data_IF_031994641284
#
_entry.id   IF_031994641284
#
_cell.length_a   1.000
_cell.length_b   1.000
_cell.length_c   1.000
_cell.angle_alpha   90.00
_cell.angle_beta   90.00
_cell.angle_gamma   90.00
#
_symmetry.space_group_name_H-M   'P 1'
#
loop_
_entity.id
_entity.type
_entity.pdbx_description
1 polymer ?
#
# COMPACT_ATOMS: atom_id res chain seq x y z
N UNK A 1 -21.02 49.20 -0.61
CA UNK A 1 -19.96 48.05 -0.88
C UNK A 1 -20.56 47.01 -1.54
N UNK A 2 -20.27 46.76 -3.04
CA UNK A 2 -20.47 45.25 -3.82
C UNK A 2 -19.62 44.42 -3.06
N UNK A 3 -20.94 43.07 -2.33
CA UNK A 3 -20.53 41.64 -2.44
C UNK A 3 -19.97 41.27 -3.90
N UNK A 4 -18.81 41.01 -4.35
CA UNK A 4 -18.63 39.59 -4.84
C UNK A 4 -19.11 38.51 -4.73
N UNK A 5 -20.10 38.55 -5.52
CA UNK A 5 -20.97 37.00 -5.52
C UNK A 5 -19.99 36.10 -6.65
N UNK A 6 -19.10 34.81 -5.84
CA UNK A 6 -18.69 34.10 -6.13
C UNK A 6 -19.52 33.39 -6.93
N UNK A 7 -19.05 33.67 -8.33
CA UNK A 7 -19.57 33.04 -9.86
C UNK A 7 -19.43 31.85 -9.74
N UNK A 8 -20.54 30.60 -9.53
CA UNK A 8 -20.34 29.02 -9.83
C UNK A 8 -18.55 28.58 -9.61
N UNK A 9 -19.38 28.00 -8.42
CA UNK A 9 -18.23 26.89 -7.44
C UNK A 9 -18.00 25.71 -9.07
N UNK A 10 -19.63 25.20 -9.62
CA UNK A 10 -19.18 23.97 -10.76
C UNK A 10 -18.42 24.06 -12.03
N UNK A 11 -17.94 25.35 -12.26
CA UNK A 11 -17.10 25.54 -13.45
C UNK A 11 -15.86 25.64 -13.34
N UNK A 12 -15.09 25.49 -11.73
CA UNK A 12 -14.15 26.04 -10.87
C UNK A 12 -13.20 24.77 -11.04
N UNK A 13 -13.62 23.65 -10.98
CA UNK A 13 -12.84 22.63 -10.94
C UNK A 13 -12.70 21.25 -12.11
N UNK A 14 -13.21 21.82 -12.79
CA UNK A 14 -13.10 20.97 -14.03
C UNK A 14 -11.51 20.58 -15.24
N UNK A 15 -11.22 19.51 -14.65
CA UNK A 15 -9.39 19.24 -15.37
C UNK A 15 -8.41 20.19 -14.27
N UNK A 16 -8.76 20.03 -12.99
CA UNK A 16 -7.92 20.22 -11.90
C UNK A 16 -7.52 19.02 -11.35
N UNK A 17 -6.39 18.92 -10.87
CA UNK A 17 -5.86 17.49 -9.55
C UNK A 17 -6.05 17.94 -8.20
N UNK A 18 -6.19 16.50 -8.08
CA UNK A 18 -7.02 16.71 -6.32
C UNK A 18 -5.53 17.91 -5.11
N UNK A 19 -4.47 17.90 -5.26
CA UNK A 19 -3.14 18.79 -4.60
C UNK A 19 -3.24 19.75 -4.89
N UNK A 20 -3.84 20.50 -6.33
CA UNK A 20 -3.86 22.11 -6.43
C UNK A 20 -4.99 22.21 -6.00
N UNK A 21 -5.97 21.88 -5.77
CA UNK A 21 -7.21 22.03 -5.45
C UNK A 21 -7.34 22.17 -3.59
N UNK A 22 -6.42 21.04 -2.88
CA UNK A 22 -6.16 21.18 -1.29
C UNK A 22 -5.14 22.47 -0.92
N UNK A 23 -4.61 22.85 -1.68
CA UNK A 23 -3.38 24.07 -1.46
C UNK A 23 -4.19 25.32 -1.29
N UNK A 24 -4.83 25.42 -2.57
CA UNK A 24 -6.13 26.91 -2.73
C UNK A 24 -6.86 26.61 -1.28
N UNK A 25 -7.70 25.75 -0.86
CA UNK A 25 -8.55 25.74 -0.16
C UNK A 25 -7.83 25.72 1.05
N UNK A 26 -6.88 25.10 1.51
CA UNK A 26 -6.32 25.73 3.01
C UNK A 26 -5.42 27.35 2.66
N UNK A 27 -5.27 28.10 1.71
CA UNK A 27 -4.69 29.02 1.73
C UNK A 27 -5.90 30.29 1.70
N UNK A 28 -7.21 29.75 1.64
CA UNK A 28 -8.24 30.50 1.43
C UNK A 28 -8.37 30.22 3.30
N UNK A 29 -8.46 29.11 3.94
CA UNK A 29 -9.33 29.18 5.27
C UNK A 29 -8.23 30.07 6.16
N UNK A 30 -6.88 30.13 5.70
CA UNK A 30 -5.88 31.04 6.55
C UNK A 30 -6.12 32.70 6.13
N UNK A 31 -6.19 32.99 4.84
CA UNK A 31 -6.58 34.29 4.51
C UNK A 31 -7.60 34.35 3.87
N UNK A 32 -8.90 34.15 4.26
CA UNK A 32 -10.52 34.22 4.33
C UNK A 32 -11.23 35.65 4.67
N UNK A 33 -10.62 36.22 5.60
CA UNK A 33 -10.51 37.38 6.82
C UNK A 33 -10.00 38.25 6.12
N UNK A 34 -8.53 38.32 5.66
CA UNK A 34 -7.59 39.27 5.22
C UNK A 34 -7.63 39.84 3.81
N UNK A 35 -8.16 41.14 3.69
CA UNK A 35 -8.38 41.84 2.82
C UNK A 35 -6.89 42.52 1.79
N UNK A 36 -6.09 42.07 2.62
CA UNK A 36 -5.01 42.43 1.95
C UNK A 36 -4.30 41.37 1.19
N UNK A 37 -4.94 40.20 1.15
CA UNK A 37 -4.67 39.22 0.69
C UNK A 37 -5.56 38.79 -0.86
N UNK A 38 -4.60 38.52 -1.73
CA UNK A 38 -5.87 38.19 -2.93
C UNK A 38 -5.41 36.49 -3.02
N UNK A 39 -6.48 35.67 -3.01
CA UNK A 39 -5.74 34.24 -3.72
C UNK A 39 -6.88 34.09 -4.70
N UNK A 40 -6.03 33.37 -5.89
CA UNK A 40 -6.82 32.94 -6.85
C UNK A 40 -5.98 31.29 -7.37
N UNK A 41 -6.93 31.11 -8.02
CA UNK A 41 -7.15 29.67 -8.51
C UNK A 41 -6.77 29.90 -10.13
N UNK A 42 -5.55 28.73 -11.14
CA UNK A 42 -5.93 28.28 -12.21
C UNK A 42 -5.60 30.30 -12.87
N UNK A 43 -4.61 30.82 -12.40
CA UNK A 43 -4.09 32.56 -12.70
C UNK A 43 -3.91 32.67 -13.72
N UNK A 44 -5.01 32.87 -14.44
CA UNK A 44 -3.85 34.09 -16.19
C UNK A 44 -4.14 35.24 -16.20
N UNK A 45 -3.84 35.99 -15.06
CA UNK A 45 -3.67 37.33 -14.90
C UNK A 45 -2.11 37.84 -15.76
N UNK A 46 -1.08 36.77 -15.56
CA UNK A 46 0.06 36.90 -16.18
C UNK A 46 0.73 36.04 -17.58
N UNK A 47 -0.71 36.77 -18.05
CA UNK A 47 -0.51 35.57 -19.44
C UNK A 47 -0.13 34.28 -19.71
N UNK A 48 0.04 33.53 -18.36
CA UNK A 48 0.30 31.97 -18.49
C UNK A 48 -0.39 31.66 -17.27
N UNK A 49 -0.76 30.17 -17.42
CA UNK A 49 -1.64 30.12 -16.38
C UNK A 49 -1.03 29.42 -15.38
N UNK A 50 -1.07 30.02 -13.72
CA UNK A 50 -0.33 29.60 -12.67
C UNK A 50 -1.23 28.73 -11.77
N UNK A 51 -1.15 27.83 -11.09
CA UNK A 51 -2.20 26.60 -10.44
C UNK A 51 -2.30 27.19 -9.39
N UNK A 52 -1.67 27.98 -8.54
CA UNK A 52 -2.03 28.71 -7.31
C UNK A 52 -1.64 30.12 -6.86
N UNK A 53 -2.02 30.96 -7.23
CA UNK A 53 -1.11 32.44 -6.85
C UNK A 53 -1.82 33.53 -5.56
N UNK A 54 -1.22 33.91 -4.88
CA UNK A 54 -1.45 34.99 -3.46
C UNK A 54 -0.62 35.90 -3.75
N UNK A 55 -1.76 36.95 -3.80
CA UNK A 55 -0.98 38.42 -4.42
C UNK A 55 -1.20 39.26 -2.62
N UNK A 56 0.04 39.63 -2.40
CA UNK A 56 0.12 40.46 -0.98
C UNK A 56 0.05 42.07 -1.61
N UNK A 57 -1.01 42.38 -1.26
CA UNK A 57 -1.94 43.77 -2.05
C UNK A 57 -0.54 45.28 -1.13
N UNK A 58 -0.16 45.26 -0.20
CA UNK A 58 0.87 46.24 0.52
C UNK A 58 2.24 46.37 -0.42
N UNK A 59 2.63 45.26 -0.61
CA UNK A 59 4.05 44.97 -1.59
C UNK A 59 3.85 44.80 -2.84
N UNK A 60 2.66 44.59 -3.52
CA UNK A 60 2.27 43.35 -4.84
C UNK A 60 3.27 42.54 -5.07
N UNK A 61 3.47 42.28 -3.86
CA UNK A 61 4.23 40.57 -4.23
C UNK A 61 3.71 39.78 -5.09
N UNK A 62 3.77 38.92 -5.29
CA UNK A 62 3.50 37.86 -6.16
C UNK A 62 3.94 36.21 -5.78
N UNK A 63 3.27 35.67 -4.90
CA UNK A 63 3.50 34.59 -4.45
C UNK A 63 3.37 33.16 -5.26
N UNK A 64 3.51 32.05 -6.00
CA UNK A 64 3.21 31.15 -7.01
C UNK A 64 3.48 29.62 -6.08
N UNK A 65 2.30 29.26 -6.64
CA UNK A 65 2.75 27.46 -5.91
C UNK A 65 1.83 26.58 -6.93
N UNK A 66 2.79 26.15 -7.87
CA UNK A 66 3.10 24.93 -8.59
C UNK A 66 2.19 23.23 -8.02
N UNK A 67 2.12 22.89 -8.96
CA UNK A 67 2.22 21.07 -8.41
C UNK A 67 2.26 20.57 -9.90
N UNK A 68 3.20 19.81 -9.59
CA UNK A 68 4.12 19.37 -11.12
C UNK A 68 3.74 17.43 -10.75
N UNK A 69 2.77 17.20 -11.53
CA UNK A 69 2.40 15.60 -11.40
C UNK A 69 3.27 14.81 -12.64
N UNK A 70 4.11 13.68 -12.03
CA UNK A 70 5.06 13.31 -13.09
C UNK A 70 4.68 12.93 -14.16
N UNK A 71 3.37 12.44 -14.84
CA UNK A 71 3.12 11.92 -16.23
C UNK A 71 3.02 13.31 -16.70
N UNK A 72 2.63 14.69 -16.41
CA UNK A 72 2.41 15.38 -16.93
C UNK A 72 3.41 16.60 -17.36
N UNK A 73 4.22 16.79 -16.51
CA UNK A 73 5.59 17.27 -16.46
C UNK A 73 6.75 16.59 -16.63
N UNK A 74 6.77 15.87 -18.27
CA UNK A 74 7.76 15.51 -19.00
C UNK A 74 8.90 16.16 -19.79
N UNK A 75 8.18 17.48 -20.19
CA UNK A 75 8.88 18.08 -21.19
C UNK A 75 9.87 19.14 -20.28
N UNK A 76 10.93 19.33 -19.61
CA UNK A 76 12.25 20.38 -19.14
C UNK A 76 11.66 21.70 -19.44
N UNK A 77 12.14 22.09 -20.98
CA UNK A 77 12.76 23.02 -21.59
C UNK A 77 11.09 23.39 -21.74
N UNK A 78 9.98 23.52 -21.54
CA UNK A 78 8.20 23.87 -21.07
C UNK A 78 8.71 24.50 -19.98
N UNK A 79 8.98 23.32 -18.85
CA UNK A 79 8.90 24.20 -17.68
C UNK A 79 9.78 25.08 -17.37
N UNK A 80 11.19 25.36 -17.85
CA UNK A 80 12.03 25.88 -17.82
C UNK A 80 11.89 27.27 -18.15
N UNK A 81 10.95 27.32 -19.40
CA UNK A 81 10.41 28.43 -20.03
C UNK A 81 9.22 29.44 -19.50
N UNK A 82 8.68 28.61 -18.34
CA UNK A 82 7.96 28.91 -17.31
C UNK A 82 8.73 29.59 -16.19
N UNK A 83 9.95 28.80 -15.86
CA UNK A 83 10.22 29.18 -14.46
C UNK A 83 10.63 30.87 -14.95
N UNK A 84 12.05 30.73 -16.14
CA UNK A 84 12.53 32.38 -16.88
C UNK A 84 11.38 33.22 -16.82
N UNK A 85 10.25 32.37 -17.00
CA UNK A 85 9.01 33.48 -17.28
C UNK A 85 8.55 34.26 -16.11
N UNK A 86 8.32 33.35 -14.50
CA UNK A 86 8.01 33.87 -13.53
C UNK A 86 8.75 34.45 -12.95
N UNK A 87 10.29 34.57 -13.04
CA UNK A 87 11.16 35.31 -12.62
C UNK A 87 11.25 36.62 -13.39
N UNK A 88 11.32 37.01 -14.74
CA UNK A 88 10.98 37.98 -15.22
C UNK A 88 10.05 38.75 -14.92
N UNK A 89 8.96 38.45 -14.54
CA UNK A 89 6.84 39.09 -13.71
C UNK A 89 7.60 39.56 -12.42
N UNK A 90 8.99 38.89 -12.09
CA UNK A 90 9.41 39.17 -10.25
C UNK A 90 8.50 38.12 -9.82
N UNK A 91 7.59 37.28 -9.78
CA UNK A 91 6.78 36.35 -8.61
C UNK A 91 7.80 35.37 -8.28
N UNK A 92 7.49 35.14 -7.12
CA UNK A 92 8.16 34.02 -6.56
C UNK A 92 7.63 32.83 -6.15
N UNK A 93 8.18 31.73 -6.64
CA UNK A 93 7.63 30.56 -7.58
C UNK A 93 7.89 29.28 -6.52
N UNK A 94 7.39 28.47 -5.98
CA UNK A 94 7.53 26.92 -5.21
C UNK A 94 6.56 26.25 -6.44
N UNK A 95 7.15 24.90 -6.30
CA UNK A 95 7.14 23.70 -7.04
C UNK A 95 6.73 22.70 -6.61
N UNK A 96 5.78 21.96 -5.68
CA UNK A 96 5.47 20.69 -5.43
C UNK A 96 5.62 19.70 -6.58
N UNK A 97 7.09 19.02 -6.57
CA UNK A 97 6.99 17.60 -7.81
C UNK A 97 7.32 16.78 -7.35
N UNK A 98 6.42 15.38 -7.97
CA UNK A 98 6.38 14.24 -7.65
C UNK A 98 7.53 13.77 -8.13
N UNK A 99 7.66 12.61 -7.47
CA UNK A 99 8.86 11.27 -7.85
C UNK A 99 8.68 11.08 -9.51
N UNK A 100 9.69 11.36 -10.25
CA UNK A 100 9.77 10.65 -11.65
C UNK A 100 10.03 12.02 -12.09
N UNK A 101 9.48 13.49 -11.67
CA UNK A 101 9.16 14.59 -12.53
C UNK A 101 11.03 14.75 -12.75
N UNK A 102 11.49 15.25 -14.25
CA UNK A 102 12.94 15.41 -14.64
C UNK A 102 13.46 16.75 -13.52
N UNK A 103 14.57 16.06 -13.10
CA UNK A 103 15.14 17.23 -12.29
C UNK A 103 15.53 18.61 -12.99
N UNK A 104 15.21 19.90 -12.15
CA UNK A 104 15.19 21.10 -13.05
C UNK A 104 16.43 21.45 -11.98
N UNK A 105 17.42 22.58 -12.55
CA UNK A 105 18.28 23.34 -11.91
C UNK A 105 17.71 24.57 -12.66
N UNK A 106 17.44 25.45 -11.26
CA UNK A 106 16.98 26.70 -11.84
C UNK A 106 16.38 27.47 -10.27
N UNK A 107 16.06 28.85 -10.76
CA UNK A 107 15.70 29.78 -9.44
C UNK A 107 14.13 29.21 -8.78
N UNK A 108 13.76 28.37 -9.17
CA UNK A 108 12.55 27.68 -8.72
C UNK A 108 12.98 26.64 -6.82
N UNK A 109 12.02 27.25 -5.68
CA UNK A 109 12.09 26.64 -4.74
C UNK A 109 11.72 25.14 -5.14
N UNK A 110 11.74 23.93 -4.77
CA UNK A 110 11.52 22.32 -5.47
C UNK A 110 11.00 21.43 -4.36
N UNK A 111 9.58 21.53 -3.67
CA UNK A 111 9.07 20.62 -2.71
C UNK A 111 9.26 19.16 -3.07
N UNK A 112 10.15 17.94 -3.82
CA UNK A 112 10.26 17.05 -4.17
C UNK A 112 9.69 15.70 -2.87
N UNK A 113 8.68 14.95 -3.45
CA UNK A 113 8.42 13.68 -2.98
C UNK A 113 8.96 12.77 -3.48
N UNK A 114 9.60 11.94 -2.51
CA UNK A 114 10.30 10.92 -2.63
C UNK A 114 9.90 9.73 -2.70
N UNK A 115 8.74 9.63 -2.31
CA UNK A 115 7.81 8.21 -2.72
C UNK A 115 7.21 7.97 -3.96
N UNK A 116 6.80 6.41 -4.76
CA UNK A 116 5.80 6.60 -5.99
C UNK A 116 4.94 6.38 -5.52
N UNK A 117 4.41 6.52 -4.27
CA UNK A 117 2.92 5.91 -4.26
C UNK A 117 2.37 7.14 -3.37
N UNK A 118 1.05 7.23 -4.06
CA UNK A 118 0.21 8.33 -3.39
C UNK A 118 -0.32 8.04 -2.25
N UNK A 119 1.08 8.61 -1.31
CA UNK A 119 0.89 8.98 -0.07
C UNK A 119 0.44 9.91 0.37
N UNK A 120 -0.96 9.68 0.91
CA UNK A 120 -1.87 10.78 1.18
C UNK A 120 -0.91 11.55 2.64
N UNK A 121 -0.39 10.71 3.26
CA UNK A 121 0.63 11.43 4.33
C UNK A 121 1.86 12.11 3.84
N UNK A 122 2.57 12.00 2.53
CA UNK A 122 3.75 12.46 1.87
C UNK A 122 2.98 14.12 1.06
N UNK A 123 1.86 13.95 0.30
CA UNK A 123 1.29 14.98 -0.13
C UNK A 123 1.09 15.91 0.84
N UNK A 124 0.02 15.68 1.99
CA UNK A 124 -0.08 16.33 3.12
C UNK A 124 1.04 17.09 3.34
N UNK A 125 2.28 16.20 3.68
CA UNK A 125 3.65 16.66 4.32
C UNK A 125 4.15 17.86 3.57
N UNK A 126 3.75 17.92 2.29
CA UNK A 126 4.28 18.98 0.76
C UNK A 126 3.68 19.99 1.01
N UNK A 127 1.86 20.10 1.04
CA UNK A 127 1.14 21.03 0.95
C UNK A 127 1.75 21.58 2.30
N UNK A 128 1.53 21.07 3.26
CA UNK A 128 2.35 21.71 5.13
C UNK A 128 3.46 22.44 4.75
N UNK A 129 4.33 21.89 3.82
CA UNK A 129 5.43 22.40 3.84
C UNK A 129 5.31 23.85 3.22
N UNK A 130 4.43 23.88 1.94
CA UNK A 130 3.90 25.00 0.91
C UNK A 130 3.57 26.04 1.90
N UNK A 131 2.67 26.00 2.67
CA UNK A 131 1.62 26.96 3.13
C UNK A 131 2.65 27.54 4.49
N UNK A 132 3.23 26.85 5.11
CA UNK A 132 4.65 27.20 5.90
C UNK A 132 5.46 27.97 5.25
N UNK A 133 5.98 27.99 3.76
CA UNK A 133 6.62 28.66 2.81
C UNK A 133 5.90 30.07 2.66
N UNK A 134 4.52 30.15 2.48
CA UNK A 134 4.07 30.93 2.30
C UNK A 134 3.46 31.81 3.74
N UNK A 135 3.58 31.41 4.35
CA UNK A 135 3.16 32.10 5.92
C UNK A 135 4.46 32.82 6.43
N UNK A 136 5.32 32.39 6.28
CA UNK A 136 6.72 33.03 6.39
C UNK A 136 7.30 34.13 5.38
N UNK A 137 6.67 33.52 3.90
CA UNK A 137 6.63 35.12 2.79
C UNK A 137 5.86 36.19 3.73
N UNK A 138 4.24 35.75 4.30
CA UNK A 138 3.37 36.87 4.57
C UNK A 138 4.15 37.81 5.75
N UNK A 139 4.76 36.94 7.05
CA UNK A 139 4.92 37.39 7.91
C UNK A 139 6.03 38.02 8.04
N UNK A 140 7.22 38.11 7.05
CA UNK A 140 8.08 38.97 7.12
C UNK A 140 7.75 40.42 6.25
N UNK A 141 6.30 40.11 5.88
CA UNK A 141 6.11 41.36 5.53
C UNK A 141 5.42 42.65 6.26
N UNK A 142 4.88 41.65 7.43
CA UNK A 142 4.64 42.60 8.83
C UNK A 142 2.62 42.85 8.63
N UNK A 143 2.29 41.88 7.82
CA UNK A 143 0.87 42.32 7.06
C UNK A 143 -0.08 41.77 8.30
N UNK A 144 0.05 40.77 9.51
CA UNK A 144 -0.49 40.37 10.18
C UNK A 144 -0.90 41.03 11.33
N UNK A 145 -1.65 40.48 12.08
CA UNK A 145 -2.34 41.31 13.10
C UNK A 145 -2.02 40.15 14.45
N UNK A 146 -1.92 40.53 15.45
CA UNK A 146 -1.74 39.11 16.70
C UNK A 146 -3.00 38.35 16.69
N UNK A 147 -3.64 38.39 16.04
CA UNK A 147 -5.26 37.27 16.48
C UNK A 147 -5.22 36.57 15.10
N UNK A 148 -4.73 37.04 13.68
CA UNK A 148 -4.48 36.49 13.35
C UNK A 148 -2.90 35.32 13.17
N UNK A 149 -2.05 35.98 13.60
CA UNK A 149 -0.51 35.24 13.90
C UNK A 149 -0.94 34.35 15.20
N UNK A 150 -2.20 34.44 16.18
CA UNK A 150 -2.42 33.29 17.00
C UNK A 150 -3.85 32.42 16.31
N UNK A 151 -4.06 32.53 15.40
CA UNK A 151 -4.98 31.61 14.54
C UNK A 151 -3.89 30.31 13.41
N UNK A 152 -3.19 31.32 13.39
CA UNK A 152 -2.06 30.53 12.08
C UNK A 152 -1.47 29.91 12.98
N UNK A 153 -0.68 29.83 14.38
CA UNK A 153 -0.34 29.44 15.15
C UNK A 153 -1.30 27.61 16.11
N UNK A 154 -2.33 28.34 15.94
CA UNK A 154 -3.23 26.82 16.44
C UNK A 154 -3.57 25.86 15.38
N UNK A 155 -4.01 26.69 14.11
CA UNK A 155 -4.22 26.13 12.66
C UNK A 155 -2.96 25.36 12.45
N UNK A 156 -1.61 25.59 12.56
CA UNK A 156 -0.37 24.97 12.55
C UNK A 156 0.00 23.74 13.15
N UNK A 157 -1.02 23.84 14.53
CA UNK A 157 -0.80 22.89 15.38
C UNK A 157 -1.98 21.60 14.84
N UNK A 158 -2.82 22.13 14.28
CA UNK A 158 -4.00 20.94 13.85
C UNK A 158 -3.63 20.35 12.62
N UNK A 159 -2.43 21.29 12.04
CA UNK A 159 -1.89 20.53 10.06
C UNK A 159 -0.68 19.71 10.61
N UNK A 160 -0.60 19.42 11.58
CA UNK A 160 0.14 17.95 12.32
C UNK A 160 -0.18 16.59 11.61
N UNK A 161 0.94 15.99 10.71
CA UNK A 161 0.28 14.73 9.77
C UNK A 161 -0.69 13.87 10.38
N UNK A 162 -1.02 13.34 11.67
CA UNK A 162 -1.77 12.58 12.20
C UNK A 162 -3.28 12.74 12.07
N UNK A 163 -3.97 14.08 12.15
CA UNK A 163 -5.77 14.19 11.95
C UNK A 163 -5.54 14.76 10.62
N UNK A 164 -5.13 15.23 9.74
CA UNK A 164 -5.00 15.55 8.64
C UNK A 164 -6.06 13.72 7.09
N UNK A 165 -5.35 12.92 7.78
CA UNK A 165 -6.05 11.48 7.98
C UNK A 165 -7.39 11.50 7.67
N UNK A 166 -7.90 12.15 8.63
CA UNK A 166 -9.87 12.07 9.30
C UNK A 166 -10.13 12.68 8.74
N UNK A 167 -9.56 13.95 8.38
CA UNK A 167 -10.34 15.16 7.63
C UNK A 167 -10.60 15.10 6.43
N UNK A 168 -9.88 14.61 5.94
CA UNK A 168 -10.17 14.34 3.85
C UNK A 168 -10.60 13.05 3.61
N UNK A 169 -10.92 11.73 4.45
CA UNK A 169 -11.85 10.74 4.27
C UNK A 169 -13.55 11.49 4.43
N UNK A 170 -13.52 12.67 4.51
CA UNK A 170 -14.71 12.74 4.88
C UNK A 170 -15.14 13.80 3.09
N UNK A 171 -15.42 13.12 2.14
CA UNK A 171 -16.26 13.98 0.99
C UNK A 171 -17.42 14.83 1.90
N UNK A 172 -18.04 14.66 3.16
CA UNK A 172 -18.77 15.40 3.84
C UNK A 172 -18.43 16.73 4.31
N UNK A 173 -17.16 17.13 4.26
CA UNK A 173 -16.54 18.30 4.91
C UNK A 173 -16.92 19.60 3.82
N UNK A 174 -16.89 19.10 2.49
CA UNK A 174 -16.95 19.78 1.03
C UNK A 174 -18.67 19.81 0.91
N UNK A 175 -19.54 19.08 1.74
CA UNK A 175 -20.75 19.21 1.25
C UNK A 175 -21.31 19.83 2.72
N UNK A 176 -20.53 20.39 3.71
CA UNK A 176 -21.10 20.84 4.75
C UNK A 176 -21.13 22.34 4.37
N UNK A 177 -20.70 22.66 3.34
CA UNK A 177 -20.48 24.57 3.56
C UNK A 177 -21.07 25.02 2.11
N UNK A 178 -22.01 24.14 2.09
CA UNK A 178 -22.99 24.88 0.57
C UNK A 178 -24.20 25.35 0.78
N UNK A 179 -24.82 26.42 0.65
CA UNK A 179 -26.33 26.41 0.90
C UNK A 179 -26.69 25.28 0.90
N UNK A 180 -27.68 25.09 1.39
CA UNK A 180 -28.52 23.37 1.19
C UNK A 180 -29.42 23.87 0.09
N UNK A 181 -29.89 24.88 -0.60
CA UNK A 181 -30.68 25.51 -1.73
C UNK A 181 -29.93 24.89 -2.70
N UNK A 182 -28.58 24.70 -3.17
CA UNK A 182 -27.86 24.33 -3.75
C UNK A 182 -27.42 22.90 -3.83
N UNK A 183 -27.77 21.86 -3.01
CA UNK A 183 -27.41 20.63 -2.93
C UNK A 183 -28.62 19.56 -3.69
N UNK A 184 -29.67 20.06 -3.57
CA UNK A 184 -30.99 19.28 -4.28
C UNK A 184 -31.03 19.71 -5.61
N UNK A 185 -30.28 20.81 -6.25
CA UNK A 185 -30.21 21.56 -7.64
C UNK A 185 -28.82 20.45 -7.93
N UNK A 186 -28.15 20.23 -7.35
CA UNK A 186 -26.86 19.33 -8.08
C UNK A 186 -27.33 17.71 -7.92
N UNK A 187 -27.97 17.31 -6.54
CA UNK A 187 -28.27 15.87 -7.02
C UNK A 187 -29.20 15.76 -8.23
N UNK A 188 -30.00 16.60 -8.30
CA UNK A 188 -30.99 16.69 -9.47
C UNK A 188 -30.53 16.55 -10.90
N UNK A 189 -29.61 17.73 -10.71
CA UNK A 189 -28.67 17.62 -11.85
C UNK A 189 -27.62 16.41 -12.24
N UNK A 190 -27.31 15.48 -11.59
CA UNK A 190 -26.55 14.20 -11.00
C UNK A 190 -27.53 13.79 -12.05
N UNK A 191 -28.34 13.27 -11.53
CA UNK A 191 -29.52 12.33 -11.15
C UNK A 191 -30.03 12.45 -12.73
N UNK A 192 -30.89 13.73 -13.11
CA UNK A 192 -31.12 14.02 -15.03
C UNK A 192 -29.77 13.73 -15.83
N UNK A 193 -28.87 13.68 -15.71
CA UNK A 193 -27.52 13.75 -16.42
C UNK A 193 -27.17 11.51 -16.60
N UNK A 194 -27.78 11.45 -15.19
CA UNK A 194 -27.65 9.68 -15.14
C UNK A 194 -28.54 9.15 -16.22
N UNK A 195 -29.72 9.90 -15.98
CA UNK A 195 -30.96 9.21 -16.82
C UNK A 195 -30.68 9.56 -18.28
N UNK A 196 -29.81 11.11 -18.58
CA UNK A 196 -29.99 10.78 -19.98
C UNK A 196 -28.65 9.93 -20.92
N UNK A 197 -27.68 9.88 -19.63
CA UNK A 197 -26.85 8.84 -20.58
C UNK A 197 -27.40 7.07 -20.43
N UNK A 198 -28.02 7.32 -19.51
CA UNK A 198 -28.90 5.62 -19.68
C UNK A 198 -29.80 5.63 -20.73
N UNK A 199 -30.25 6.51 -20.62
CA UNK A 199 -31.40 6.47 -22.14
C UNK A 199 -30.36 6.34 -22.97
N UNK A 200 -29.49 7.03 -23.64
CA UNK A 200 -28.75 7.23 -24.65
C UNK A 200 -27.78 5.76 -25.10
N UNK A 201 -27.70 5.02 -23.56
CA UNK A 201 -27.21 4.10 -23.90
C UNK A 201 -28.01 2.83 -24.04
N UNK A 202 -29.54 2.80 -23.77
CA UNK A 202 -30.63 2.43 -24.06
C UNK A 202 -30.96 1.90 -25.66
N UNK A 203 -30.54 3.25 -25.86
CA UNK A 203 -31.30 3.28 -27.60
C UNK A 203 -30.10 3.43 -28.39
N UNK A 204 -28.73 2.63 -27.71
CA UNK A 204 -28.01 2.37 -28.71
C UNK A 204 -26.89 0.80 -28.37
N UNK A 205 -28.38 0.35 -27.55
CA UNK A 205 -27.63 -0.98 -27.06
C UNK A 205 -26.51 -2.08 -27.29
N UNK A 206 -26.93 -2.10 -28.59
CA UNK A 206 -25.88 -2.95 -29.25
C UNK A 206 -24.66 -2.69 -29.24
N UNK A 207 -23.78 -1.12 -29.32
CA UNK A 207 -22.38 -0.66 -28.88
C UNK A 207 -22.55 -0.65 -27.54
N UNK A 208 -23.56 -0.72 -26.15
CA UNK A 208 -22.94 -0.31 -25.45
C UNK A 208 -22.37 -1.60 -24.21
N UNK A 209 -21.69 -2.19 -24.85
CA UNK A 209 -21.12 -3.82 -24.03
C UNK A 209 -19.64 -3.57 -23.52
N UNK A 210 -18.34 -3.09 -24.05
CA UNK A 210 -17.28 -2.92 -23.59
C UNK A 210 -16.86 -1.39 -23.62
N UNK A 211 -16.26 -0.63 -23.06
CA UNK A 211 -15.72 -0.01 -23.11
C UNK A 211 -15.15 1.00 -24.79
N UNK A 212 -14.16 -0.24 -25.09
CA UNK A 212 -13.87 0.13 -26.65
C UNK A 212 -14.97 0.42 -26.75
N UNK A 213 -15.53 -0.37 -27.42
CA UNK A 213 -17.04 -0.44 -28.51
C UNK A 213 -17.56 0.58 -28.55
N UNK A 214 -17.66 0.73 -26.88
CA UNK A 214 -18.42 2.02 -26.84
C UNK A 214 -17.95 3.76 -27.57
N UNK A 215 -16.58 3.68 -27.08
CA UNK A 215 -15.67 4.74 -27.54
C UNK A 215 -15.77 5.00 -28.70
N UNK A 216 -15.58 4.04 -29.84
CA UNK A 216 -15.74 3.90 -31.33
C UNK A 216 -16.79 4.62 -31.96
N UNK A 217 -18.13 3.77 -30.93
CA UNK A 217 -19.40 4.76 -31.27
C UNK A 217 -19.94 5.59 -30.56
N UNK A 218 -19.11 6.36 -29.99
CA UNK A 218 -19.57 7.84 -29.49
C UNK A 218 -18.70 8.88 -29.96
N UNK A 219 -17.31 8.51 -30.53
CA UNK A 219 -16.64 9.35 -31.39
C UNK A 219 -17.23 9.29 -32.57
N UNK A 220 -17.61 8.12 -33.34
CA UNK A 220 -18.15 8.01 -34.74
C UNK A 220 -19.66 9.32 -34.66
N UNK A 221 -20.41 9.12 -33.55
CA UNK A 221 -21.74 9.85 -33.23
C UNK A 221 -21.52 11.19 -32.36
N UNK A 222 -20.16 11.41 -32.17
CA UNK A 222 -19.53 12.63 -31.38
C UNK A 222 -20.67 12.74 -30.20
N UNK A 223 -20.85 11.85 -29.25
CA UNK A 223 -21.64 11.61 -27.80
C UNK A 223 -20.74 11.19 -26.58
N UNK A 224 -21.07 11.48 -25.68
CA UNK A 224 -19.94 10.55 -24.38
C UNK A 224 -19.76 9.67 -24.54
N UNK A 225 -18.09 9.71 -24.36
CA UNK A 225 -17.10 8.15 -24.54
C UNK A 225 -17.43 7.65 -22.39
N UNK A 226 -16.99 6.58 -22.45
CA UNK A 226 -17.65 5.63 -21.80
C UNK A 226 -17.04 5.92 -20.37
N UNK A 227 -15.85 7.01 -19.94
CA UNK A 227 -15.39 7.56 -18.65
C UNK A 227 -16.59 8.78 -18.35
N UNK A 228 -17.73 9.26 -18.98
CA UNK A 228 -18.51 9.97 -18.76
C UNK A 228 -19.35 8.94 -18.12
N UNK A 229 -19.88 7.70 -18.36
CA UNK A 229 -20.93 6.44 -17.33
C UNK A 229 -19.34 6.02 -16.64
N UNK A 230 -18.74 5.49 -16.51
CA UNK A 230 -17.53 5.48 -15.48
C UNK A 230 -17.80 6.85 -14.07
N UNK A 231 -17.71 7.88 -14.24
CA UNK A 231 -17.56 8.83 -14.07
C UNK A 231 -19.07 8.83 -13.08
N UNK A 232 -20.16 8.61 -13.55
CA UNK A 232 -21.59 8.94 -13.10
C UNK A 232 -22.02 7.50 -11.99
N UNK A 233 -21.62 6.78 -12.23
CA UNK A 233 -21.85 4.87 -11.98
C UNK A 233 -20.44 4.34 -11.37
N UNK A 234 -19.62 5.00 -11.25
CA UNK A 234 -18.61 4.65 -10.50
C UNK A 234 -17.68 3.58 -11.02
N UNK A 235 -18.52 2.70 -12.12
CA UNK A 235 -17.63 1.37 -12.56
C UNK A 235 -18.71 1.34 -14.09
N UNK A 236 -17.61 0.75 -14.89
CA UNK A 236 -18.61 0.86 -16.39
C UNK A 236 -19.47 -0.71 -16.07
N UNK A 237 -19.23 -1.35 -15.12
CA UNK A 237 -19.72 -2.79 -14.59
C UNK A 237 -21.05 -1.66 -14.13
N UNK A 238 -21.48 -1.25 -13.13
CA UNK A 238 -22.40 -0.55 -12.67
C UNK A 238 -23.30 0.43 -13.98
N UNK A 239 -22.87 0.91 -14.81
CA UNK A 239 -23.10 1.65 -15.86
C UNK A 239 -24.00 0.40 -17.05
N UNK A 240 -23.60 -0.67 -16.94
CA UNK A 240 -24.28 -1.75 -17.98
C UNK A 240 -25.32 -1.95 -17.01
N UNK A 241 -25.23 -2.48 -15.68
CA UNK A 241 -26.09 -3.38 -14.96
C UNK A 241 -27.57 -2.07 -14.66
N UNK A 242 -27.16 -0.71 -14.85
CA UNK A 242 -28.11 0.28 -14.61
C UNK A 242 -28.83 0.38 -15.80
N UNK A 243 -28.21 0.24 -16.86
CA UNK A 243 -29.07 0.25 -18.60
C UNK A 243 -29.31 -1.52 -18.92
N UNK A 244 -29.58 -2.14 -17.88
CA UNK A 244 -30.20 -3.60 -17.94
C UNK A 244 -29.21 -4.45 -18.82
N UNK A 245 -28.14 -4.20 -19.20
CA UNK A 245 -27.67 -5.13 -20.01
C UNK A 245 -26.62 -5.80 -18.86
N UNK A 246 -26.47 -7.34 -19.25
CA UNK A 246 -25.56 -8.10 -18.49
C UNK A 246 -24.27 -8.39 -19.20
N UNK A 247 -23.30 -7.78 -18.26
CA UNK A 247 -22.13 -7.75 -19.25
C UNK A 247 -21.93 -8.97 -19.41
N UNK A 248 -20.55 -9.15 -20.85
CA UNK A 248 -20.59 -10.84 -21.19
C UNK A 248 -19.67 -11.25 -20.47
N UNK A 249 -18.79 -10.60 -19.02
CA UNK A 249 -18.18 -11.40 -17.96
C UNK A 249 -19.59 -12.16 -16.91
N UNK A 250 -20.36 -11.29 -17.41
CA UNK A 250 -21.32 -12.15 -16.15
C UNK A 250 -21.88 -13.28 -16.90
N UNK A 251 -22.10 -13.39 -17.98
CA UNK A 251 -22.36 -14.33 -19.12
C UNK A 251 -21.66 -15.57 -19.13
N UNK A 252 -20.22 -15.62 -19.24
CA UNK A 252 -19.31 -15.61 -18.45
C UNK A 252 -18.99 -16.49 -17.76
N UNK A 253 -19.32 -15.86 -15.95
CA UNK A 253 -19.49 -15.85 -15.50
C UNK A 253 -20.19 -17.33 -14.43
N UNK A 254 -21.82 -17.12 -15.57
CA UNK A 254 -22.34 -18.34 -15.34
C UNK A 254 -22.66 -19.76 -16.22
N UNK A 255 -22.11 -19.16 -17.08
CA UNK A 255 -21.20 -20.87 -18.03
C UNK A 255 -19.84 -21.04 -17.26
N UNK A 256 -19.10 -20.39 -16.43
CA UNK A 256 -17.80 -20.75 -15.75
C UNK A 256 -18.68 -21.35 -14.24
N UNK A 257 -19.60 -21.37 -13.42
CA UNK A 257 -20.28 -21.49 -12.38
C UNK A 257 -21.04 -22.97 -13.00
N UNK A 258 -21.79 -23.02 -14.14
CA UNK A 258 -22.30 -24.34 -14.47
C UNK A 258 -21.13 -25.22 -14.51
N UNK A 259 -19.92 -24.88 -15.76
CA UNK A 259 -19.30 -26.07 -15.95
C UNK A 259 -18.38 -26.67 -14.79
N UNK A 260 -18.15 -25.21 -13.65
CA UNK A 260 -17.60 -25.92 -12.44
C UNK A 260 -18.31 -27.30 -11.39
N UNK A 261 -19.97 -26.64 -11.36
CA UNK A 261 -20.93 -27.60 -11.12
C UNK A 261 -20.75 -29.19 -11.78
N UNK A 262 -20.91 -29.19 -13.01
CA UNK A 262 -20.54 -30.23 -13.84
C UNK A 262 -19.00 -31.04 -13.58
N UNK A 263 -18.21 -30.58 -12.99
CA UNK A 263 -17.12 -31.05 -12.92
C UNK A 263 -16.47 -30.68 -11.52
N UNK A 264 -16.68 -30.50 -10.58
CA UNK A 264 -17.05 -30.52 -8.92
C UNK A 264 -16.10 -30.97 -8.44
N UNK A 265 -15.78 -32.43 -8.59
CA UNK A 265 -15.02 -32.90 -7.96
C UNK A 265 -13.36 -32.78 -8.54
N UNK A 266 -13.26 -32.56 -9.65
CA UNK A 266 -12.12 -31.84 -9.86
C UNK A 266 -11.51 -30.62 -9.19
N UNK A 267 -12.49 -29.86 -8.86
CA UNK A 267 -12.49 -28.11 -8.85
C UNK A 267 -11.34 -28.37 -7.25
N UNK A 268 -10.99 -29.08 -6.88
CA UNK A 268 -10.05 -29.10 -4.97
C UNK A 268 -9.30 -27.96 -5.21
N UNK A 269 -8.67 -28.17 -6.34
CA UNK A 269 -7.52 -27.04 -6.43
C UNK A 269 -7.42 -26.88 -7.71
N UNK A 270 -6.79 -25.41 -7.78
CA UNK A 270 -6.49 -24.86 -9.30
C UNK A 270 -5.83 -25.99 -10.61
N UNK A 271 -4.57 -26.25 -9.77
CA UNK A 271 -4.16 -27.46 -10.51
C UNK A 271 -5.30 -29.09 -10.59
N UNK A 272 -5.20 -29.12 -10.15
CA UNK A 272 -6.07 -30.64 -9.92
C UNK A 272 -6.98 -29.96 -11.44
N UNK A 273 -8.06 -29.20 -10.99
CA UNK A 273 -8.60 -28.88 -11.79
C UNK A 273 -7.99 -28.41 -13.75
N UNK A 274 -6.74 -28.19 -13.86
CA UNK A 274 -6.14 -28.40 -15.19
C UNK A 274 -5.83 -29.35 -15.33
N UNK A 275 -5.15 -29.78 -14.51
CA UNK A 275 -4.79 -31.70 -14.92
C UNK A 275 -5.48 -32.45 -15.66
N UNK A 276 -7.04 -31.65 -14.91
CA UNK A 276 -8.36 -32.71 -15.36
C UNK A 276 -8.93 -31.92 -16.83
N UNK A 277 -8.70 -30.98 -16.80
CA UNK A 277 -8.80 -30.37 -18.52
C UNK A 277 -8.36 -30.80 -19.60
N UNK A 278 -6.84 -31.48 -19.37
CA UNK A 278 -5.99 -32.04 -19.89
C UNK A 278 -6.34 -33.38 -20.26
N UNK A 279 -6.64 -34.05 -19.55
CA UNK A 279 -7.72 -35.27 -20.04
C UNK A 279 -9.32 -35.82 -20.56
N UNK A 280 -9.84 -34.25 -20.89
CA UNK A 280 -10.59 -33.96 -22.02
C UNK A 280 -11.07 -32.86 -23.26
N UNK A 281 -12.03 -33.21 -23.78
CA UNK A 281 -11.76 -32.29 -24.91
C UNK A 281 -11.96 -30.66 -24.52
N UNK A 282 -10.88 -30.23 -23.95
CA UNK A 282 -10.43 -28.61 -23.66
C UNK A 282 -11.33 -27.23 -24.56
N UNK A 283 -11.62 -27.55 -25.81
CA UNK A 283 -12.37 -26.75 -26.39
C UNK A 283 -14.09 -26.52 -25.66
N UNK A 284 -14.60 -27.43 -25.09
CA UNK A 284 -15.80 -27.31 -24.74
C UNK A 284 -15.97 -26.68 -23.07
N UNK A 285 -14.20 -26.96 -22.36
CA UNK A 285 -14.73 -25.94 -20.96
C UNK A 285 -13.60 -24.61 -20.98
N UNK A 286 -14.11 -24.11 -19.87
CA UNK A 286 -13.17 -23.16 -19.54
C UNK A 286 -12.43 -22.90 -18.90
N UNK A 287 -10.89 -22.28 -19.52
CA UNK A 287 -9.92 -22.87 -19.01
C UNK A 287 -9.78 -22.54 -16.90
N UNK A 288 -8.86 -23.23 -16.80
CA UNK A 288 -8.80 -22.57 -15.29
C UNK A 288 -8.02 -21.27 -15.09
N UNK A 289 -7.15 -20.36 -15.98
CA UNK A 289 -6.89 -19.11 -15.54
C UNK A 289 -7.97 -18.18 -16.35
N UNK A 290 -8.71 -18.54 -17.52
CA UNK A 290 -10.27 -17.83 -17.33
C UNK A 290 -11.45 -17.57 -16.10
N UNK A 291 -10.95 -18.88 -15.32
CA UNK A 291 -11.74 -18.92 -14.28
C UNK A 291 -11.31 -18.01 -13.46
N UNK A 292 -9.99 -17.99 -12.95
CA UNK A 292 -9.18 -16.77 -12.15
C UNK A 292 -9.40 -15.33 -12.25
N UNK A 293 -9.24 -15.41 -13.60
CA UNK A 293 -9.70 -14.01 -14.05
C UNK A 293 -10.93 -13.35 -14.11
N UNK A 294 -12.29 -14.39 -14.02
CA UNK A 294 -13.61 -13.90 -13.90
C UNK A 294 -13.64 -14.14 -12.21
N UNK A 295 -13.10 -14.29 -11.45
CA UNK A 295 -13.80 -14.73 -10.39
C UNK A 295 -12.48 -13.95 -9.28
N UNK A 296 -11.58 -13.69 -9.72
CA UNK A 296 -9.90 -12.96 -8.90
C UNK A 296 -9.56 -14.07 -8.50
N UNK A 297 -10.07 -14.96 -7.73
CA UNK A 297 -8.89 -16.34 -7.64
C UNK A 297 -9.87 -17.49 -7.27
N UNK A 298 -8.85 -18.38 -7.25
CA UNK A 298 -9.74 -19.96 -7.15
C UNK A 298 -10.65 -20.26 -5.89
N UNK A 299 -10.81 -19.57 -4.55
CA UNK A 299 -11.29 -19.64 -3.45
C UNK A 299 -12.43 -18.99 -3.39
N UNK A 300 -12.75 -18.25 -4.65
CA UNK A 300 -13.61 -17.24 -4.58
C UNK A 300 -14.43 -17.81 -5.52
N UNK A 301 -14.18 -19.04 -6.20
CA UNK A 301 -14.96 -19.41 -7.57
C UNK A 301 -15.76 -20.94 -6.94
N UNK A 302 -14.84 -21.25 -6.09
CA UNK A 302 -15.26 -22.36 -4.88
C UNK A 302 -15.87 -21.80 -4.12
N UNK A 303 -16.16 -20.67 -3.90
CA UNK A 303 -17.21 -20.24 -2.68
C UNK A 303 -18.68 -20.01 -3.65
N UNK A 304 -18.40 -19.02 -5.19
CA UNK A 304 -19.70 -19.12 -5.48
C UNK A 304 -20.85 -20.66 -6.05
N UNK A 305 -19.42 -21.83 -6.23
CA UNK A 305 -19.81 -23.03 -6.32
C UNK A 305 -20.39 -24.34 -4.90
N UNK A 306 -20.78 -23.07 -3.70
CA UNK A 306 -20.76 -23.90 -2.27
C UNK A 306 -19.73 -24.97 -1.74
N UNK A 307 -18.26 -25.10 -2.48
CA UNK A 307 -17.43 -25.74 -1.64
C UNK A 307 -16.91 -25.12 -0.79
N UNK A 308 -16.38 -25.53 0.11
CA UNK A 308 -15.83 -24.92 1.51
C UNK A 308 -14.49 -24.45 1.17
N UNK A 309 -13.93 -23.43 1.17
CA UNK A 309 -12.83 -23.22 1.15
C UNK A 309 -12.02 -23.31 2.21
N UNK A 310 -10.75 -23.67 2.39
CA UNK A 310 -9.68 -22.97 3.50
C UNK A 310 -9.74 -21.81 3.80
N UNK A 311 -9.74 -21.16 4.89
CA UNK A 311 -9.96 -19.83 5.30
C UNK A 311 -8.30 -19.09 4.96
N UNK A 312 -8.22 -17.91 4.79
CA UNK A 312 -6.92 -17.44 4.67
C UNK A 312 -6.46 -17.95 6.23
N UNK A 313 -4.77 -18.26 6.23
CA UNK A 313 -4.46 -18.79 7.80
C UNK A 313 -4.56 -17.01 8.16
N UNK A 314 -5.01 -17.15 9.25
CA UNK A 314 -5.17 -15.90 10.43
C UNK A 314 -4.05 -15.79 10.62
N UNK A 315 -3.77 -14.26 10.25
CA UNK A 315 -2.35 -13.37 10.12
C UNK A 315 -2.38 -13.14 11.73
N UNK A 316 -1.14 -13.14 12.31
CA UNK A 316 -0.90 -12.88 13.53
C UNK A 316 0.27 -12.08 13.36
N UNK A 317 -0.09 -10.86 14.20
CA UNK A 317 1.08 -9.66 14.99
C UNK A 317 2.37 -10.23 15.65
N UNK A 318 2.99 -9.70 15.70
CA UNK A 318 4.57 -10.09 16.31
C UNK A 318 4.35 -9.94 17.75
N UNK A 319 3.21 -9.62 18.23
CA UNK A 319 2.34 -9.51 19.31
C UNK A 319 1.68 -10.41 19.99
N UNK A 320 0.81 -10.59 19.08
CA UNK A 320 -0.01 -12.21 19.53
C UNK A 320 0.75 -13.55 19.43
N UNK A 321 1.66 -13.53 18.48
CA UNK A 321 2.50 -14.75 18.40
C UNK A 321 3.67 -14.79 19.86
N UNK A 322 4.07 -13.51 20.51
CA UNK A 322 4.79 -12.95 21.67
C UNK A 322 3.95 -13.75 22.52
N UNK A 323 2.32 -13.65 22.57
CA UNK A 323 1.74 -13.53 23.82
C UNK A 323 1.14 -14.93 23.86
N UNK A 324 1.10 -15.75 22.40
CA UNK A 324 0.47 -16.99 22.25
C UNK A 324 1.22 -18.03 22.96
N UNK A 325 2.55 -17.48 22.82
CA UNK A 325 3.98 -18.57 22.68
C UNK A 325 4.27 -17.98 24.32
N UNK A 326 4.06 -17.46 25.37
CA UNK A 326 4.16 -16.93 26.57
C UNK A 326 2.76 -17.96 27.31
N UNK A 327 1.52 -18.22 27.22
CA UNK A 327 0.89 -18.73 27.22
C UNK A 327 1.15 -20.22 27.40
N UNK A 328 1.37 -20.82 26.30
CA UNK A 328 2.03 -21.99 26.31
C UNK A 328 3.91 -22.19 26.27
N UNK A 329 4.39 -21.42 26.85
CA UNK A 329 5.54 -21.44 27.41
C UNK A 329 6.02 -23.00 27.61
N UNK A 330 5.94 -24.08 28.30
CA UNK A 330 6.23 -25.24 28.47
C UNK A 330 6.21 -26.22 27.55
N UNK A 331 5.37 -25.83 26.95
CA UNK A 331 5.05 -26.46 25.54
C UNK A 331 5.73 -26.24 24.09
N UNK A 332 6.19 -25.01 23.84
CA UNK A 332 6.89 -24.01 23.22
C UNK A 332 8.33 -24.34 23.69
N UNK A 333 8.67 -24.58 24.74
CA UNK A 333 10.23 -25.26 25.20
C UNK A 333 10.39 -26.41 23.96
N UNK A 334 9.80 -27.26 23.51
CA UNK A 334 9.72 -28.49 22.21
C UNK A 334 8.78 -27.93 21.22
N UNK A 335 9.51 -27.67 20.06
CA UNK A 335 8.85 -27.21 18.84
C UNK A 335 8.10 -28.45 17.97
N UNK A 336 8.51 -29.86 18.36
CA UNK A 336 7.74 -30.55 17.54
C UNK A 336 6.26 -30.89 18.38
N UNK A 337 6.33 -31.41 20.05
CA UNK A 337 5.01 -31.03 20.99
C UNK A 337 4.39 -29.61 20.76
N UNK A 338 4.58 -28.72 20.53
CA UNK A 338 4.12 -27.56 20.35
C UNK A 338 3.67 -27.50 19.08
N UNK A 339 3.92 -27.85 17.90
CA UNK A 339 3.03 -28.16 16.81
C UNK A 339 2.50 -29.22 16.44
N UNK A 340 2.26 -29.97 16.97
CA UNK A 340 0.95 -31.26 17.85
C UNK A 340 0.08 -30.54 18.32
N UNK A 341 0.49 -29.62 19.39
CA UNK A 341 -0.29 -29.18 19.85
C UNK A 341 -1.23 -28.14 19.05
N UNK A 342 -0.40 -27.15 18.84
CA UNK A 342 -0.92 -25.64 17.98
C UNK A 342 -2.03 -26.41 16.95
N UNK A 343 -1.57 -27.86 15.79
CA UNK A 343 -2.55 -28.20 15.05
C UNK A 343 -3.86 -28.83 15.77
N UNK A 344 -3.61 -29.07 16.97
CA UNK A 344 -5.34 -29.50 17.65
C UNK A 344 -6.21 -28.30 17.67
N UNK A 345 -5.58 -27.13 18.25
CA UNK A 345 -6.21 -25.92 18.63
C UNK A 345 -6.24 -24.53 18.02
N UNK A 346 -6.10 -24.83 16.55
CA UNK A 346 -6.03 -23.88 15.85
C UNK A 346 -5.06 -22.81 16.19
N UNK A 347 -3.82 -23.14 16.70
CA UNK A 347 -2.34 -21.87 16.61
C UNK A 347 -1.89 -21.97 15.91
N UNK A 348 -0.95 -20.69 15.73
CA UNK A 348 0.37 -20.68 14.49
C UNK A 348 1.14 -21.67 15.13
N UNK A 349 1.58 -22.81 13.90
CA UNK A 349 2.44 -23.37 13.75
C UNK A 349 3.89 -23.10 14.25
N UNK A 350 5.01 -23.29 14.13
CA UNK A 350 6.17 -23.31 14.56
C UNK A 350 6.83 -22.55 13.17
N UNK A 351 6.30 -22.78 11.65
CA UNK A 351 6.43 -22.42 10.78
C UNK A 351 6.34 -20.97 10.78
N UNK A 352 4.90 -20.42 11.14
CA UNK A 352 4.41 -19.13 11.44
C UNK A 352 5.59 -18.07 12.64
N UNK A 353 5.78 -19.20 13.37
CA UNK A 353 7.05 -18.31 13.99
C UNK A 353 8.45 -18.16 13.61
N UNK A 354 8.97 -19.33 13.46
CA UNK A 354 10.30 -19.00 12.00
C UNK A 354 10.26 -18.13 10.80
N UNK A 355 8.97 -17.87 10.22
CA UNK A 355 8.79 -17.19 9.16
C UNK A 355 8.88 -14.92 10.33
N UNK A 356 8.21 -15.33 10.93
CA UNK A 356 7.96 -13.64 11.98
C UNK A 356 9.14 -13.33 12.57
N UNK A 357 10.19 -14.27 13.19
CA UNK A 357 11.56 -14.38 13.93
C UNK A 357 12.89 -15.10 12.83
N UNK A 358 12.84 -15.07 12.03
CA UNK A 358 13.89 -15.78 11.37
C UNK A 358 14.39 -17.56 12.12
N UNK A 359 14.00 -17.90 13.38
CA UNK A 359 14.44 -19.08 13.73
C UNK A 359 13.64 -19.49 14.92
N UNK A 360 13.14 -20.72 15.24
CA UNK A 360 12.76 -20.71 16.88
C UNK A 360 13.42 -20.49 17.78
N UNK A 361 14.75 -20.23 17.88
CA UNK A 361 15.43 -19.74 19.10
C UNK A 361 15.40 -18.38 19.33
N UNK A 362 14.91 -17.53 17.51
CA UNK A 362 14.82 -16.42 18.27
C UNK A 362 13.10 -15.87 18.44
N UNK A 363 12.27 -16.76 18.67
CA UNK A 363 11.27 -16.97 18.82
C UNK A 363 11.00 -17.64 20.35
N UNK A 364 12.03 -18.04 21.33
CA UNK A 364 11.97 -18.68 22.36
C UNK A 364 12.75 -17.92 23.26
N UNK A 365 13.64 -16.84 22.37
CA UNK A 365 14.34 -15.70 22.73
C UNK A 365 13.32 -14.39 23.61
N UNK A 366 12.63 -14.47 22.99
CA UNK A 366 11.33 -13.05 22.81
C UNK A 366 10.16 -13.42 24.09
N UNK A 367 10.19 -14.60 24.76
CA UNK A 367 9.66 -15.23 25.79
C UNK A 367 10.35 -15.55 26.97
N UNK A 368 11.47 -15.09 27.00
CA UNK A 368 12.47 -15.65 27.87
C UNK A 368 12.61 -17.51 28.17
N UNK A 369 12.72 -18.04 27.36
CA UNK A 369 13.11 -19.30 26.81
C UNK A 369 14.53 -19.23 27.17
N UNK A 370 15.48 -19.53 27.59
CA UNK A 370 16.73 -19.78 27.57
C UNK A 370 17.05 -20.79 26.66
N UNK A 371 18.11 -20.10 25.47
CA UNK A 371 18.39 -20.91 24.69
C UNK A 371 19.79 -21.86 25.45
N UNK A 372 19.59 -22.85 25.03
CA UNK A 372 20.70 -23.69 25.33
C UNK A 372 21.28 -23.53 24.09
N UNK A 373 22.69 -23.15 24.00
CA UNK A 373 24.07 -23.55 22.67
C UNK A 373 24.01 -24.55 22.50
N UNK A 374 23.69 -24.81 20.92
CA UNK A 374 23.81 -25.98 20.93
C UNK A 374 25.20 -26.10 20.54
N UNK A 375 25.79 -27.46 20.78
CA UNK A 375 27.48 -27.62 20.98
C UNK A 375 27.79 -28.28 19.22
N UNK A 376 26.87 -28.42 18.36
CA UNK A 376 27.29 -28.47 17.22
C UNK A 376 27.27 -27.06 16.31
N UNK A 377 27.57 -25.83 17.11
CA UNK A 377 28.03 -24.59 16.55
C UNK A 377 29.22 -24.22 16.89
N UNK A 378 29.99 -24.50 18.32
CA UNK A 378 31.61 -24.50 18.89
C UNK A 378 32.17 -24.60 17.83
N UNK A 379 33.09 -23.77 17.34
CA UNK A 379 34.06 -24.47 16.23
C UNK A 379 35.26 -25.06 16.93
N UNK A 380 35.60 -26.50 17.42
CA UNK A 380 36.83 -27.18 17.67
C UNK A 380 37.60 -26.98 16.93
N UNK A 381 38.80 -26.75 17.43
CA UNK A 381 39.79 -26.77 17.31
C UNK A 381 40.28 -28.43 17.01
N UNK A 382 40.81 -29.08 15.89
CA UNK A 382 41.57 -30.24 15.55
C UNK A 382 42.02 -30.82 16.72
N UNK A 383 42.89 -30.31 17.32
CA UNK A 383 43.99 -31.08 18.22
C UNK A 383 43.41 -31.04 19.32
N UNK A 384 42.39 -29.85 19.63
CA UNK A 384 41.54 -29.75 21.09
C UNK A 384 40.63 -30.89 20.76
N UNK A 385 39.87 -31.68 20.00
CA UNK A 385 38.80 -32.62 20.05
C UNK A 385 39.73 -33.72 20.15
N UNK A 386 40.70 -33.82 19.83
CA UNK A 386 41.56 -35.21 20.03
C UNK A 386 42.06 -35.29 21.73
N UNK A 387 42.52 -34.33 22.19
CA UNK A 387 43.06 -34.04 23.68
C UNK A 387 41.65 -34.34 24.03
N UNK A 388 40.40 -34.09 24.16
CA UNK A 388 39.15 -34.39 24.62
C UNK A 388 38.95 -35.88 24.21
N UNK A 389 39.06 -36.27 23.11
CA UNK A 389 38.54 -37.31 23.38
C UNK A 389 39.84 -38.87 23.92
N UNK A 390 41.20 -38.07 23.72
CA UNK A 390 42.07 -38.98 24.67
C UNK A 390 42.13 -39.03 26.10
N UNK A 391 41.53 -37.54 26.80
CA UNK A 391 41.04 -37.71 28.24
C UNK A 391 40.20 -38.58 28.51
N UNK A 392 38.94 -38.82 27.65
CA UNK A 392 37.90 -39.21 28.18
C UNK A 392 37.34 -40.75 27.41
N UNK A 393 39.05 -41.13 26.84
CA UNK A 393 38.96 -42.53 26.39
C UNK A 393 37.99 -44.00 27.00
N UNK A 394 37.67 -43.68 28.26
CA UNK A 394 36.94 -44.77 28.43
C UNK A 394 35.38 -44.91 28.10
N UNK A 395 34.90 -43.29 28.21
CA UNK A 395 33.87 -43.24 27.53
C UNK A 395 33.60 -43.34 25.72
N UNK A 396 35.02 -42.69 25.25
CA UNK A 396 34.65 -42.33 23.49
C UNK A 396 34.69 -44.13 23.05
N UNK A 397 33.46 -44.04 22.76
CA UNK A 397 33.05 -45.91 22.70
C UNK A 397 32.37 -45.73 21.13
N UNK A 398 30.84 -46.10 21.64
CA UNK A 398 29.93 -45.45 20.53
C UNK A 398 29.43 -43.75 20.62
N UNK A 399 29.13 -43.64 19.66
CA UNK A 399 28.22 -42.03 19.24
C UNK A 399 26.99 -41.89 20.59
N UNK A 400 26.45 -43.04 20.88
CA UNK A 400 25.59 -42.96 22.34
C UNK A 400 26.08 -42.85 23.45
N UNK A 401 27.45 -43.53 23.44
CA UNK A 401 27.80 -43.72 25.14
C UNK A 401 28.45 -42.71 25.08
N UNK A 402 28.70 -41.67 24.08
CA UNK A 402 30.03 -40.39 24.15
C UNK A 402 28.66 -39.29 24.04
N UNK A 403 27.71 -39.63 23.78
CA UNK A 403 26.49 -38.38 23.68
C UNK A 403 26.19 -38.31 24.97
N UNK A 404 25.57 -39.51 25.77
CA UNK A 404 25.36 -39.99 27.21
C UNK A 404 25.95 -39.27 28.20
N UNK A 405 27.64 -39.65 27.70
CA UNK A 405 28.56 -38.98 28.45
C UNK A 405 28.92 -37.29 28.61
N UNK A 406 28.59 -37.07 27.62
CA UNK A 406 28.89 -35.68 27.22
C UNK A 406 27.69 -35.01 27.77
N UNK A 407 26.61 -35.18 27.68
CA UNK A 407 25.46 -34.36 28.46
C UNK A 407 25.60 -34.16 29.63
N UNK A 408 25.68 -35.49 30.72
CA UNK A 408 26.02 -35.50 32.05
C UNK A 408 27.38 -34.60 32.27
N UNK A 409 28.71 -34.37 31.90
CA UNK A 409 29.75 -33.42 31.93
C UNK A 409 29.21 -32.02 32.04
N UNK A 410 28.85 -32.02 30.67
CA UNK A 410 28.62 -30.56 30.34
C UNK A 410 27.70 -30.55 30.99
N UNK A 411 26.34 -30.71 31.83
CA UNK A 411 25.53 -30.29 32.99
C UNK A 411 25.60 -30.03 33.95
N UNK A 412 26.65 -30.76 34.48
CA UNK A 412 27.73 -30.67 35.76
C UNK A 412 28.86 -29.46 35.85
N UNK A 413 29.14 -29.25 34.43
CA UNK A 413 30.41 -28.08 34.48
C UNK A 413 29.36 -26.38 34.11
N UNK A 414 28.16 -26.82 33.96
CA UNK A 414 27.67 -25.58 33.12
C UNK A 414 27.66 -24.52 31.87
N UNK A 415 28.77 -25.81 31.17
CA UNK A 415 29.46 -25.15 30.12
C UNK A 415 29.91 -26.30 28.74
N UNK A 416 29.73 -26.23 27.87
CA UNK A 416 30.16 -27.16 26.79
C UNK A 416 31.99 -27.24 26.74
N UNK A 417 32.07 -28.85 27.55
CA UNK A 417 33.20 -29.02 27.49
C UNK A 417 33.31 -30.41 26.44
N UNK A 418 32.42 -30.86 26.69
CA UNK A 418 32.26 -32.83 25.40
C UNK A 418 31.78 -32.38 24.80
N UNK A 419 32.50 -32.14 22.91
CA UNK A 419 31.90 -32.02 21.97
C UNK A 419 30.57 -33.02 21.59
N UNK A 420 29.82 -32.72 21.26
CA UNK A 420 28.67 -33.44 20.76
C UNK A 420 29.30 -34.36 19.22
N UNK A 421 29.20 -36.05 19.21
CA UNK A 421 29.81 -36.93 18.58
C UNK A 421 29.54 -36.72 17.16
N UNK A 422 28.50 -36.12 16.43
CA UNK A 422 28.15 -35.44 14.94
C UNK A 422 29.23 -34.45 14.81
N UNK A 423 29.98 -33.79 15.87
CA UNK A 423 31.31 -32.63 15.61
C UNK A 423 32.65 -33.94 15.09
N UNK A 424 32.53 -34.72 15.87
CA UNK A 424 33.98 -36.08 15.27
C UNK A 424 33.60 -36.06 14.05
N UNK A 425 32.35 -36.90 14.14
CA UNK A 425 32.02 -37.73 12.54
C UNK A 425 32.10 -36.70 11.47
N UNK A 426 31.64 -35.21 11.49
CA UNK A 426 32.15 -34.52 10.21
C UNK A 426 33.88 -33.93 10.39
N UNK A 427 34.34 -34.11 11.26
CA UNK A 427 35.94 -33.30 11.65
C UNK A 427 36.81 -34.38 10.80
N UNK A 428 36.88 -35.65 11.32
CA UNK A 428 37.29 -36.96 11.14
C UNK A 428 36.52 -37.73 10.13
N UNK A 429 35.60 -37.42 9.17
CA UNK A 429 34.92 -38.26 7.88
C UNK A 429 34.32 -39.78 8.54
N UNK A 430 34.02 -39.88 9.65
CA UNK A 430 33.06 -40.94 10.14
C UNK A 430 33.77 -40.58 12.00
N UNK A 431 32.72 -41.55 12.64
CA UNK A 431 33.15 -42.00 13.97
C UNK A 431 34.15 -42.74 14.29
N UNK A 432 33.60 -44.09 13.19
CA UNK A 432 34.75 -44.84 13.45
C UNK A 432 36.25 -44.42 12.90
N UNK A 433 36.85 -43.95 11.93
CA UNK A 433 37.75 -43.14 11.63
C UNK A 433 38.24 -42.01 12.64
N UNK A 434 37.24 -41.79 13.17
CA UNK A 434 37.49 -40.68 14.35
C UNK A 434 38.46 -41.80 15.82
N UNK A 435 38.05 -42.65 15.85
CA UNK A 435 38.92 -43.74 16.71
C UNK A 435 40.16 -43.82 16.71
N UNK A 436 40.41 -44.29 14.81
CA UNK A 436 41.35 -45.14 14.42
C UNK A 436 42.79 -43.53 14.57
N UNK A 437 42.00 -42.64 13.86
CA UNK A 437 42.97 -41.59 14.24
C UNK A 437 43.63 -40.95 15.53
N UNK A 438 42.49 -41.14 16.30
CA UNK A 438 43.18 -40.53 17.77
C UNK A 438 43.46 -41.61 18.33
N UNK A 439 43.49 -42.60 18.32
CA UNK A 439 44.26 -43.78 18.96
C UNK A 439 45.34 -44.40 18.46
N UNK A 440 45.36 -43.64 17.14
CA UNK A 440 46.78 -44.75 16.53
C UNK A 440 48.18 -43.48 16.42
N UNK A 441 47.83 -42.21 16.85
CA UNK A 441 48.84 -41.10 16.77
C UNK A 441 48.77 -41.19 18.75
#
# INVERSE_FOLDING_TARGET
>A
MKTRKIKNLKSFFDGSSFPQRAIYYYLLQFFKDNSLIEIKYRDKTFGKEFDVTLTIGVSKKVLVIEYDGAWWHQDLEKDLRKNAYAVNEKVNMLRIREKNCPEMIDPSIDLIQRTRVKSLRELNLRISQAINWVLKKVLQESILDAQEIRKLILMKQEIEPNQMINTIRDRHIIDTIVPQKNKEERLKAVEDMKRDLINLAKANIDNFTTTRQWDKFAEIRKTYKSHYYVHYFNTWKEALEHVGQNPAWELKKQVAIKQGLETIDHVISYSSYKSYLQTIDMDRYISATAIVNIFGTWNEFKKELGISTYEKSKTYSEQELVQIAMENKVLFKNSSKYDQFARKNGLPSQHVYIRNFGSMDAAKEKVGIPIVERNTRVNWPYEELINIAKKYSQHYTTMDKWLSFGKLVNEEEGKIVIPHPTIYQKRFSGWDNSKEIIFST
#
